data_IF_820290197527
#
_entry.id   IF_820290197527
#
_cell.length_a   1.000
_cell.length_b   1.000
_cell.length_c   1.000
_cell.angle_alpha   90.00
_cell.angle_beta   90.00
_cell.angle_gamma   90.00
#
_symmetry.space_group_name_H-M   'P 1'
#
loop_
_entity.id
_entity.type
_entity.pdbx_description
1 polymer ?
#
# COMPACT_ATOMS: atom_id res chain seq x y z
N UNK A 1 40.69 -7.80 -25.30
CA UNK A 1 39.77 -8.52 -25.97
C UNK A 1 38.82 -8.96 -24.65
N UNK A 2 38.50 -7.57 -24.26
CA UNK A 2 37.30 -7.81 -22.82
C UNK A 2 35.78 -8.33 -23.16
N UNK A 3 35.44 -10.32 -22.78
CA UNK A 3 34.56 -10.46 -22.75
C UNK A 3 33.23 -9.65 -22.30
N UNK A 4 32.06 -9.23 -23.03
CA UNK A 4 31.32 -8.94 -22.38
C UNK A 4 30.93 -9.31 -21.72
N UNK A 5 30.28 -8.28 -20.59
CA UNK A 5 29.58 -9.18 -18.73
C UNK A 5 28.62 -9.86 -19.58
N UNK A 6 27.60 -10.10 -20.71
CA UNK A 6 26.73 -10.88 -20.98
C UNK A 6 27.37 -12.05 -21.71
N UNK A 7 28.22 -12.38 -22.24
CA UNK A 7 28.94 -13.27 -22.33
C UNK A 7 28.94 -14.11 -20.86
N UNK A 8 29.56 -13.63 -19.68
CA UNK A 8 30.17 -14.04 -19.07
C UNK A 8 29.12 -14.54 -18.29
N UNK A 9 27.64 -13.90 -18.10
CA UNK A 9 26.47 -13.94 -17.61
C UNK A 9 26.05 -15.40 -18.56
N UNK A 10 25.95 -15.31 -19.45
CA UNK A 10 25.12 -16.46 -20.39
C UNK A 10 26.04 -17.88 -20.26
N UNK A 11 27.03 -18.17 -19.74
CA UNK A 11 27.91 -18.88 -19.34
C UNK A 11 27.76 -19.56 -17.54
N UNK A 12 27.50 -18.62 -16.65
CA UNK A 12 26.61 -18.75 -15.65
C UNK A 12 25.69 -19.24 -15.68
N UNK A 13 24.68 -18.79 -16.36
CA UNK A 13 22.99 -18.97 -16.68
C UNK A 13 22.93 -20.69 -17.28
N UNK A 14 23.96 -20.91 -18.03
CA UNK A 14 23.92 -22.48 -18.79
C UNK A 14 24.66 -22.98 -17.42
N UNK A 15 24.59 -22.86 -16.24
CA UNK A 15 25.64 -24.01 -15.27
C UNK A 15 24.83 -24.52 -14.38
N UNK A 16 23.49 -23.61 -14.20
CA UNK A 16 22.02 -24.24 -13.75
C UNK A 16 21.73 -25.40 -14.20
N UNK A 17 21.82 -26.47 -13.66
CA UNK A 17 21.62 -27.63 -14.00
C UNK A 17 19.72 -27.65 -13.85
N UNK A 18 18.96 -28.34 -14.32
CA UNK A 18 17.38 -28.57 -14.16
C UNK A 18 17.23 -29.12 -12.63
N UNK A 19 18.36 -29.94 -12.05
CA UNK A 19 18.17 -30.09 -10.72
C UNK A 19 18.45 -28.80 -9.76
N UNK A 20 19.02 -28.10 -9.80
CA UNK A 20 19.32 -27.21 -8.99
C UNK A 20 18.05 -26.48 -9.17
N UNK A 21 17.24 -25.95 -10.15
CA UNK A 21 16.13 -25.26 -10.15
C UNK A 21 15.17 -26.18 -9.30
N UNK A 22 14.73 -27.36 -9.52
CA UNK A 22 13.60 -28.46 -9.15
C UNK A 22 14.41 -28.40 -7.29
N UNK A 23 15.22 -28.47 -6.57
CA UNK A 23 16.07 -28.62 -5.46
C UNK A 23 15.49 -26.89 -4.85
N UNK A 24 15.98 -26.31 -5.56
CA UNK A 24 15.33 -24.51 -4.90
C UNK A 24 13.83 -24.67 -5.00
N UNK A 25 13.42 -24.96 -6.10
CA UNK A 25 11.80 -24.68 -5.74
C UNK A 25 11.01 -25.35 -4.85
N UNK A 26 11.74 -26.79 -4.18
CA UNK A 26 11.39 -27.58 -3.57
C UNK A 26 11.13 -26.97 -2.39
N UNK A 27 12.66 -26.25 -2.11
CA UNK A 27 13.32 -25.49 -0.69
C UNK A 27 12.16 -24.64 -0.46
N UNK A 28 12.10 -23.73 -1.51
CA UNK A 28 11.35 -22.83 -1.29
C UNK A 28 9.58 -22.97 -0.88
N UNK A 29 9.04 -24.10 -1.76
CA UNK A 29 7.62 -24.50 -1.07
C UNK A 29 7.97 -24.90 0.33
N UNK A 30 8.73 -25.36 0.89
CA UNK A 30 8.64 -25.98 2.06
C UNK A 30 8.77 -24.79 3.39
N UNK A 31 8.80 -23.64 2.40
CA UNK A 31 8.59 -22.03 3.54
C UNK A 31 7.55 -21.61 3.99
N UNK A 32 6.45 -22.05 3.02
CA UNK A 32 4.54 -21.82 2.61
C UNK A 32 4.51 -21.59 4.37
N UNK A 33 4.14 -20.82 4.94
CA UNK A 33 3.04 -20.80 6.21
C UNK A 33 1.66 -20.97 5.79
N UNK A 34 1.08 -21.84 6.22
CA UNK A 34 -0.54 -22.72 6.34
C UNK A 34 -1.16 -21.95 6.58
N UNK A 35 -2.60 -21.39 6.94
CA UNK A 35 -3.58 -21.00 8.00
C UNK A 35 -3.92 -22.52 7.94
N UNK A 36 -5.09 -22.41 8.67
CA UNK A 36 -5.94 -23.62 9.08
C UNK A 36 -6.85 -23.50 7.74
N UNK A 37 -6.74 -24.93 6.81
CA UNK A 37 -7.28 -25.19 5.72
C UNK A 37 -9.05 -25.93 5.80
N UNK A 38 -9.88 -24.96 5.41
CA UNK A 38 -11.58 -25.64 5.29
C UNK A 38 -11.61 -26.20 4.09
N UNK A 39 -12.56 -27.04 3.99
CA UNK A 39 -12.49 -28.18 3.23
C UNK A 39 -13.56 -27.35 2.13
N UNK A 40 -13.52 -27.45 0.76
CA UNK A 40 -14.38 -26.93 0.35
C UNK A 40 -14.34 -25.42 0.05
N UNK A 41 -13.56 -24.66 0.58
CA UNK A 41 -13.10 -22.94 0.22
C UNK A 41 -11.87 -23.10 -0.82
N UNK A 42 -11.88 -22.49 -1.60
CA UNK A 42 -10.60 -22.24 -2.28
C UNK A 42 -9.37 -21.66 -1.58
N UNK A 43 -8.16 -22.32 -2.02
CA UNK A 43 -6.94 -21.80 -1.30
C UNK A 43 -6.18 -20.87 -2.30
N UNK A 44 -5.89 -19.51 -1.69
CA UNK A 44 -4.61 -18.68 -2.57
C UNK A 44 -3.92 -18.78 -1.52
N UNK A 45 -2.35 -18.49 -2.28
CA UNK A 45 -0.88 -18.51 -1.39
C UNK A 45 -0.67 -17.10 -2.26
N UNK A 46 -0.56 -16.61 -1.28
CA UNK A 46 -0.02 -15.01 -0.88
C UNK A 46 1.67 -15.10 -1.28
N UNK A 47 1.92 -13.94 -2.18
CA UNK A 47 2.82 -13.44 -2.05
C UNK A 47 2.79 -12.42 -1.16
N UNK A 48 3.49 -12.67 0.19
CA UNK A 48 3.35 -11.83 1.39
C UNK A 48 4.24 -10.57 1.61
N UNK A 49 3.94 -9.34 1.49
CA UNK A 49 4.95 -8.23 1.59
C UNK A 49 4.20 -7.14 2.94
N UNK A 50 5.40 -6.76 3.77
CA UNK A 50 4.75 -6.16 5.09
C UNK A 50 4.02 -4.95 4.82
N UNK A 51 3.31 -4.36 3.93
CA UNK A 51 2.60 -3.16 3.80
C UNK A 51 1.39 -4.20 3.33
N UNK A 52 1.04 -5.09 2.74
CA UNK A 52 0.44 -6.29 2.00
C UNK A 52 -0.89 -6.82 3.15
N UNK A 53 0.41 -7.32 4.04
CA UNK A 53 -0.48 -8.02 5.18
C UNK A 53 -1.44 -7.39 6.12
N UNK A 54 -1.82 -6.15 6.23
CA UNK A 54 -3.54 -5.64 6.24
C UNK A 54 -4.48 -5.72 5.56
N UNK A 55 -4.23 -5.66 4.48
CA UNK A 55 -5.34 -6.13 3.49
C UNK A 55 -5.42 -7.73 3.27
N UNK A 56 -4.25 -8.38 3.52
CA UNK A 56 -4.22 -9.96 3.63
C UNK A 56 -5.23 -10.65 5.02
N UNK A 57 -4.68 -9.53 6.21
CA UNK A 57 -5.93 -10.03 7.19
C UNK A 57 -7.24 -9.50 7.47
N UNK A 58 -7.64 -8.26 6.78
CA UNK A 58 -8.60 -7.67 6.75
C UNK A 58 -9.73 -9.34 5.68
N UNK A 59 -8.95 -9.84 4.87
CA UNK A 59 -9.78 -11.03 3.72
C UNK A 59 -9.32 -12.46 4.75
N UNK A 60 -8.71 -12.90 5.35
CA UNK A 60 -8.99 -13.78 6.33
C UNK A 60 -9.82 -13.61 7.17
N UNK A 61 -10.28 -12.78 7.62
CA UNK A 61 -11.48 -12.61 8.56
C UNK A 61 -12.79 -12.71 8.60
N UNK A 62 -12.75 -11.62 7.00
CA UNK A 62 -13.92 -11.31 6.18
C UNK A 62 -14.46 -12.30 4.74
N UNK A 63 -13.78 -13.21 4.63
CA UNK A 63 -14.29 -13.98 3.47
C UNK A 63 -14.13 -15.35 4.01
N UNK A 64 -14.70 -16.10 2.65
CA UNK A 64 -14.32 -17.67 2.49
C UNK A 64 -13.69 -18.12 1.75
N UNK A 65 -12.17 -18.16 1.91
CA UNK A 65 -11.52 -17.94 1.47
C UNK A 65 -10.41 -18.76 2.40
N UNK A 66 -9.08 -19.54 1.68
CA UNK A 66 -8.41 -20.34 2.62
C UNK A 66 -6.86 -19.86 2.29
N UNK A 67 -6.00 -19.51 3.22
CA UNK A 67 -5.07 -18.75 2.99
C UNK A 67 -3.55 -19.30 3.22
N UNK A 68 -2.64 -19.12 2.10
CA UNK A 68 -1.36 -19.84 2.58
C UNK A 68 -0.08 -18.31 1.79
N UNK A 69 0.81 -18.22 2.98
CA UNK A 69 1.36 -17.37 2.75
C UNK A 69 3.09 -17.89 2.76
N UNK A 70 3.49 -17.47 1.33
CA UNK A 70 5.51 -17.09 1.33
C UNK A 70 5.73 -15.59 1.42
N UNK A 71 7.23 -15.31 1.90
CA UNK A 71 7.23 -14.11 2.04
C UNK A 71 8.09 -14.03 0.03
N UNK A 72 7.90 -12.48 0.11
CA UNK A 72 8.20 -12.31 -1.52
C UNK A 72 9.75 -11.66 -1.15
N UNK A 73 10.00 -11.90 -0.31
CA UNK A 73 11.36 -11.42 0.06
C UNK A 73 12.03 -13.03 -0.49
N UNK A 74 11.80 -14.06 0.14
CA UNK A 74 11.94 -15.70 -0.22
C UNK A 74 12.23 -15.76 -1.56
N UNK A 75 11.30 -15.47 -2.13
CA UNK A 75 10.67 -15.79 -3.94
C UNK A 75 12.36 -15.06 -4.27
N UNK A 76 12.42 -13.48 -3.68
CA UNK A 76 13.50 -12.80 -4.56
C UNK A 76 14.79 -13.48 -4.70
N UNK A 77 15.00 -13.84 -3.47
CA UNK A 77 16.33 -14.34 -3.04
C UNK A 77 16.58 -16.18 -3.55
N UNK A 78 15.06 -16.68 -4.01
CA UNK A 78 15.43 -18.56 -4.53
C UNK A 78 15.66 -17.51 -5.89
N UNK A 79 15.74 -17.01 -6.62
CA UNK A 79 15.72 -16.58 -8.27
C UNK A 79 17.05 -15.37 -8.59
N UNK A 80 17.61 -14.95 -7.06
CA UNK A 80 18.26 -13.47 -7.47
C UNK A 80 19.41 -13.73 -7.83
N UNK A 81 20.39 -15.27 -8.23
CA UNK A 81 21.45 -15.69 -8.83
C UNK A 81 21.29 -15.83 -10.14
N UNK A 82 19.64 -16.02 -10.75
CA UNK A 82 19.63 -16.09 -12.39
C UNK A 82 19.22 -14.83 -12.61
N UNK A 83 18.49 -14.00 -12.43
CA UNK A 83 18.35 -12.78 -12.74
C UNK A 83 19.34 -11.52 -12.46
N UNK A 84 19.85 -11.09 -13.89
CA UNK A 84 20.88 -10.10 -13.94
C UNK A 84 20.47 -8.91 -12.99
N UNK A 85 21.48 -8.16 -12.24
CA UNK A 85 21.56 -7.01 -11.56
C UNK A 85 20.83 -5.80 -12.49
N UNK A 86 21.60 -5.98 -13.51
CA UNK A 86 20.99 -4.43 -14.28
C UNK A 86 18.99 -4.29 -14.30
N UNK A 87 18.88 -5.98 -15.04
CA UNK A 87 17.34 -6.33 -15.28
C UNK A 87 16.63 -5.88 -13.68
N UNK A 88 16.73 -6.96 -12.80
CA UNK A 88 16.51 -6.59 -11.53
C UNK A 88 16.16 -5.38 -11.41
N UNK A 89 17.48 -3.91 -11.47
CA UNK A 89 16.77 -2.58 -11.32
C UNK A 89 15.76 -1.82 -12.29
N UNK A 90 15.06 -2.59 -13.44
CA UNK A 90 14.33 -2.19 -14.16
C UNK A 90 13.09 -2.36 -13.64
N UNK A 91 12.52 -1.33 -13.99
CA UNK A 91 10.82 -1.13 -14.47
C UNK A 91 10.23 -1.78 -15.43
N UNK A 92 9.30 -2.70 -14.93
CA UNK A 92 8.67 -3.24 -16.15
C UNK A 92 9.68 -4.03 -16.77
N UNK A 93 9.97 -5.12 -15.72
CA UNK A 93 11.07 -6.39 -16.08
C UNK A 93 10.80 -7.08 -17.26
N UNK A 94 9.34 -7.53 -17.04
CA UNK A 94 8.11 -8.43 -17.82
C UNK A 94 8.54 -8.35 -19.22
N UNK A 95 8.67 -6.87 -20.02
CA UNK A 95 8.97 -6.39 -20.79
C UNK A 95 10.08 -6.66 -21.58
N UNK A 96 11.03 -6.70 -20.28
CA UNK A 96 12.78 -7.30 -20.60
C UNK A 96 12.93 -8.49 -21.32
N UNK A 97 12.16 -9.20 -20.39
CA UNK A 97 12.49 -11.01 -20.60
C UNK A 97 12.13 -11.52 -22.03
N UNK A 98 11.32 -10.54 -22.76
CA UNK A 98 11.05 -11.18 -24.82
C UNK A 98 12.25 -11.27 -25.08
N UNK A 99 13.45 -10.49 -24.66
CA UNK A 99 14.70 -10.53 -24.91
C UNK A 99 15.73 -11.39 -24.68
N UNK A 100 15.19 -12.60 -23.63
CA UNK A 100 16.33 -13.54 -22.88
C UNK A 100 15.12 -14.92 -22.88
N UNK A 101 15.15 -15.14 -23.93
CA UNK A 101 13.97 -17.01 -24.09
C UNK A 101 14.89 -17.81 -23.05
N UNK A 102 15.88 -17.72 -22.66
CA UNK A 102 16.62 -18.79 -21.80
C UNK A 102 16.26 -18.57 -20.28
N UNK A 103 15.80 -17.35 -20.05
CA UNK A 103 15.96 -16.43 -18.95
C UNK A 103 14.54 -17.00 -18.34
N UNK A 104 13.90 -16.44 -19.24
CA UNK A 104 12.24 -17.22 -19.45
C UNK A 104 12.24 -18.24 -19.21
N UNK A 105 12.69 -19.26 -20.30
CA UNK A 105 12.21 -20.89 -19.68
C UNK A 105 12.65 -21.09 -18.48
N UNK A 106 13.63 -21.05 -17.66
CA UNK A 106 13.91 -20.98 -16.33
C UNK A 106 13.44 -20.14 -15.05
N UNK A 107 12.64 -19.27 -15.01
CA UNK A 107 11.86 -18.84 -14.42
C UNK A 107 10.82 -19.31 -14.54
N UNK A 108 9.80 -19.58 -15.75
CA UNK A 108 8.78 -20.62 -16.12
C UNK A 108 9.05 -21.81 -15.66
N UNK A 109 9.98 -22.93 -15.49
CA UNK A 109 10.54 -23.98 -15.08
C UNK A 109 10.51 -24.02 -12.94
N UNK A 110 11.20 -23.03 -12.77
CA UNK A 110 11.46 -23.12 -11.30
C UNK A 110 10.01 -22.15 -10.99
N UNK A 111 9.14 -21.45 -11.39
CA UNK A 111 7.51 -21.34 -11.29
C UNK A 111 6.32 -22.86 -11.20
N UNK A 112 6.46 -23.09 -12.27
CA UNK A 112 5.65 -24.72 -11.98
C UNK A 112 6.50 -25.76 -10.68
N UNK A 113 7.83 -25.78 -10.68
CA UNK A 113 7.83 -26.50 -9.77
C UNK A 113 7.75 -25.82 -8.50
N UNK A 114 7.51 -24.86 -8.20
CA UNK A 114 7.30 -24.57 -7.18
C UNK A 114 6.04 -24.61 -6.72
N UNK A 115 4.90 -24.48 -7.71
CA UNK A 115 3.19 -24.64 -7.47
C UNK A 115 3.47 -26.16 -7.54
N UNK A 116 3.55 -26.76 -8.16
CA UNK A 116 3.60 -28.40 -8.15
C UNK A 116 3.65 -28.71 -6.70
N UNK A 117 5.37 -28.67 -5.99
CA UNK A 117 5.26 -28.35 -5.03
C UNK A 117 4.74 -28.20 -3.71
N UNK A 118 4.47 -26.92 -3.84
CA UNK A 118 3.16 -26.53 -3.05
C UNK A 118 1.97 -27.10 -2.77
N UNK A 119 1.43 -27.06 -4.00
CA UNK A 119 -0.10 -28.13 -3.86
C UNK A 119 0.54 -29.59 -3.58
N UNK A 120 1.52 -30.12 -3.74
CA UNK A 120 1.54 -31.49 -2.87
C UNK A 120 0.58 -31.39 -1.36
N UNK A 121 0.88 -30.67 -0.63
CA UNK A 121 0.22 -30.25 0.91
C UNK A 121 -1.07 -30.08 0.32
N UNK A 122 -1.94 -29.29 -0.15
CA UNK A 122 -3.16 -28.49 -0.65
C UNK A 122 -3.08 -27.49 -2.13
N UNK A 123 -4.40 -28.13 -2.87
CA UNK A 123 -4.40 -27.59 -3.55
C UNK A 123 -4.12 -25.99 -3.63
N UNK A 124 -3.75 -25.43 -4.64
CA UNK A 124 -3.55 -23.84 -4.49
C UNK A 124 -4.48 -23.40 -6.14
N UNK A 125 -5.97 -22.89 -5.61
CA UNK A 125 -6.56 -22.36 -6.96
C UNK A 125 -6.37 -21.28 -7.32
N UNK A 126 -5.33 -20.68 -6.35
CA UNK A 126 -5.08 -18.57 -7.07
C UNK A 126 -3.78 -18.31 -6.36
N UNK A 127 -3.28 -17.51 -7.22
CA UNK A 127 -1.84 -16.92 -6.50
C UNK A 127 -1.88 -15.47 -6.43
N UNK A 128 -1.86 -14.66 -5.33
CA UNK A 128 -1.97 -13.30 -5.29
C UNK A 128 -0.69 -12.26 -5.01
N UNK A 129 -0.83 -11.23 -5.68
CA UNK A 129 0.69 -10.91 -5.49
C UNK A 129 0.38 -9.05 -4.79
N UNK A 130 1.15 -8.23 -4.80
CA UNK A 130 0.78 -7.28 -4.20
C UNK A 130 0.92 -6.35 -5.09
N UNK A 131 1.96 -6.67 -6.33
CA UNK A 131 1.98 -5.68 -7.38
C UNK A 131 2.01 -6.18 -8.77
N UNK A 132 1.54 -5.49 -10.07
CA UNK A 132 1.86 -6.19 -11.54
C UNK A 132 2.88 -6.54 -12.34
N UNK A 133 3.49 -5.13 -12.20
CA UNK A 133 5.17 -5.37 -12.54
C UNK A 133 6.44 -6.02 -11.91
N UNK A 134 6.78 -6.82 -10.99
CA UNK A 134 7.67 -6.77 -10.19
C UNK A 134 8.00 -8.12 -10.69
N UNK A 135 9.56 -8.35 -10.76
CA UNK A 135 10.27 -8.58 -11.60
C UNK A 135 10.42 -10.17 -10.84
N UNK A 136 10.22 -9.82 -9.60
CA UNK A 136 10.50 -11.51 -8.60
C UNK A 136 9.43 -12.24 -8.58
N UNK A 137 8.18 -11.77 -9.03
CA UNK A 137 6.85 -12.36 -9.21
C UNK A 137 6.76 -12.99 -10.78
N UNK A 138 7.50 -12.88 -11.55
CA UNK A 138 7.47 -13.49 -12.93
C UNK A 138 7.78 -15.03 -13.19
N UNK A 139 8.25 -15.75 -12.16
CA UNK A 139 8.50 -16.89 -12.49
C UNK A 139 7.13 -17.65 -11.59
N UNK A 140 6.54 -16.92 -11.31
CA UNK A 140 5.29 -17.50 -10.24
C UNK A 140 4.45 -16.93 -11.03
N UNK A 141 4.30 -16.11 -12.38
CA UNK A 141 3.23 -15.98 -13.07
C UNK A 141 3.12 -17.06 -14.34
N UNK A 142 4.56 -17.04 -14.85
CA UNK A 142 5.01 -18.02 -15.34
C UNK A 142 4.07 -19.39 -15.40
N UNK A 143 4.95 -19.47 -13.80
CA UNK A 143 4.39 -21.00 -13.80
C UNK A 143 2.75 -21.02 -13.43
N UNK A 144 2.06 -20.45 -13.34
CA UNK A 144 1.00 -20.03 -13.17
C UNK A 144 -0.03 -20.20 -14.41
N UNK A 145 0.30 -19.93 -15.37
CA UNK A 145 0.33 -19.57 -16.48
C UNK A 145 0.52 -21.42 -16.60
N UNK A 146 1.31 -21.81 -17.12
CA UNK A 146 1.99 -23.22 -17.43
C UNK A 146 1.03 -23.97 -16.54
N UNK A 147 0.45 -23.78 -15.61
CA UNK A 147 -0.23 -24.55 -14.72
C UNK A 147 -1.92 -24.56 -14.83
N UNK A 148 -2.39 -23.19 -15.46
CA UNK A 148 -3.71 -22.98 -15.70
C UNK A 148 -4.11 -22.23 -13.85
N UNK A 149 -3.64 -22.37 -12.96
CA UNK A 149 -3.46 -21.69 -11.74
C UNK A 149 -3.28 -19.61 -12.26
N UNK A 150 -5.06 -19.12 -11.76
CA UNK A 150 -5.06 -17.68 -12.01
C UNK A 150 -3.83 -17.04 -11.02
N UNK A 151 -2.85 -16.23 -11.77
CA UNK A 151 -2.35 -15.08 -11.23
C UNK A 151 -2.87 -13.89 -10.83
N UNK A 152 -3.35 -13.38 -9.44
CA UNK A 152 -3.67 -12.24 -9.41
C UNK A 152 -2.86 -11.33 -8.79
N UNK A 153 -3.13 -10.17 -9.22
CA UNK A 153 -2.71 -8.80 -7.98
C UNK A 153 -3.94 -7.63 -7.52
N UNK A 154 -3.62 -8.05 -5.70
CA UNK A 154 -4.15 -6.79 -5.21
C UNK A 154 -3.06 -5.59 -5.02
N UNK A 155 -3.01 -4.49 -5.60
CA UNK A 155 -2.66 -3.98 -6.15
C UNK A 155 -2.42 -2.87 -4.65
N UNK A 156 -1.23 -2.60 -3.78
CA UNK A 156 -0.82 -1.96 -3.03
C UNK A 156 -0.49 -0.87 -2.85
N UNK A 157 -0.43 -0.16 -4.13
CA UNK A 157 -0.08 0.87 -4.87
C UNK A 157 -1.69 1.87 -5.21
N UNK A 158 -1.39 3.22 -4.52
CA UNK A 158 -2.59 3.60 -5.22
C UNK A 158 -2.31 4.62 -5.97
N UNK A 159 -2.42 5.28 -7.38
CA UNK A 159 -2.04 6.27 -8.18
C UNK A 159 -3.25 7.36 -8.10
N UNK A 160 -3.73 8.03 -6.92
CA UNK A 160 -4.53 9.21 -6.75
C UNK A 160 -4.31 10.20 -7.10
N UNK A 161 -2.73 10.50 -6.43
CA UNK A 161 -2.29 12.35 -6.90
C UNK A 161 -2.64 12.53 -8.28
N UNK A 162 -2.82 13.57 -8.36
CA UNK A 162 -3.57 14.16 -10.13
C UNK A 162 -2.41 13.68 -11.21
N UNK A 163 -1.33 14.11 -10.76
CA UNK A 163 -0.21 13.61 -12.38
C UNK A 163 0.56 12.49 -11.95
N UNK A 164 0.07 11.72 -11.12
CA UNK A 164 0.83 10.28 -10.68
C UNK A 164 0.33 9.17 -11.70
N UNK A 165 -1.32 9.16 -12.05
CA UNK A 165 -2.00 8.32 -12.84
C UNK A 165 -1.86 8.60 -14.30
N UNK A 166 -1.76 10.00 -14.83
CA UNK A 166 -1.50 10.27 -16.39
C UNK A 166 -0.03 9.56 -16.25
N UNK A 167 1.11 10.01 -15.46
CA UNK A 167 2.26 9.51 -15.86
C UNK A 167 2.96 8.19 -15.90
N UNK A 168 2.25 7.19 -15.18
CA UNK A 168 2.13 6.44 -14.75
C UNK A 168 1.96 5.30 -16.29
N UNK A 169 0.47 6.21 -16.95
CA UNK A 169 -0.33 5.27 -17.85
C UNK A 169 0.90 5.25 -18.95
N UNK A 170 1.52 6.56 -19.04
CA UNK A 170 2.39 7.32 -20.21
C UNK A 170 3.47 5.80 -19.85
N UNK A 171 4.01 5.82 -19.15
CA UNK A 171 5.26 4.91 -18.56
C UNK A 171 4.85 3.36 -18.99
N UNK A 172 4.03 3.29 -18.65
CA UNK A 172 3.39 1.95 -18.98
C UNK A 172 3.45 1.44 -20.69
N UNK A 173 3.05 2.40 -21.23
CA UNK A 173 2.15 2.56 -22.54
C UNK A 173 3.71 2.56 -23.72
N UNK A 174 4.48 3.25 -23.07
CA UNK A 174 6.68 3.43 -23.83
C UNK A 174 7.03 2.19 -23.48
N UNK A 175 7.49 1.51 -22.23
CA UNK A 175 8.02 0.42 -22.18
C UNK A 175 7.40 -0.67 -22.83
N UNK A 176 5.96 -0.89 -23.34
CA UNK A 176 5.16 -2.05 -23.96
C UNK A 176 4.61 -2.93 -22.78
N UNK A 177 4.67 -2.84 -22.12
CA UNK A 177 4.74 -3.65 -20.27
C UNK A 177 2.88 -4.28 -20.91
N UNK A 178 3.43 -5.26 -20.84
CA UNK A 178 2.40 -6.46 -20.56
C UNK A 178 2.20 -7.19 -19.28
N UNK A 179 1.30 -6.83 -18.99
CA UNK A 179 1.34 -7.81 -17.41
C UNK A 179 0.48 -9.48 -18.47
N UNK A 180 1.29 -10.32 -17.74
CA UNK A 180 1.29 -12.10 -17.81
C UNK A 180 0.41 -12.98 -17.33
N UNK A 181 -0.77 -12.43 -16.04
CA UNK A 181 -1.19 -12.66 -14.72
C UNK A 181 -2.66 -12.33 -15.20
N UNK A 182 -3.80 -13.13 -14.53
CA UNK A 182 -5.16 -13.16 -14.98
C UNK A 182 -6.46 -11.85 -14.60
N UNK A 183 -5.69 -10.97 -13.51
CA UNK A 183 -6.67 -9.64 -13.01
C UNK A 183 -5.85 -9.14 -12.26
N UNK A 184 -5.89 -7.80 -12.13
CA UNK A 184 -5.75 -7.04 -11.26
C UNK A 184 -7.29 -6.47 -10.38
N UNK A 185 -7.03 -6.88 -9.25
CA UNK A 185 -8.23 -5.50 -8.10
C UNK A 185 -7.46 -4.60 -7.64
N UNK A 186 -7.39 -3.34 -7.69
CA UNK A 186 -7.14 -1.95 -7.08
C UNK A 186 -7.80 -0.98 -6.58
N UNK A 187 -7.55 0.10 -5.84
CA UNK A 187 -8.35 0.93 -4.92
C UNK A 187 -9.29 1.71 -5.55
N UNK A 188 -8.91 1.90 -6.55
CA UNK A 188 -9.51 3.21 -7.03
C UNK A 188 -9.82 3.30 -8.80
N UNK A 189 -10.48 4.21 -8.88
CA UNK A 189 -10.55 4.28 -10.64
C UNK A 189 -9.18 4.99 -11.43
N UNK A 190 -8.69 6.08 -10.37
CA UNK A 190 -7.28 6.42 -10.98
C UNK A 190 -6.55 5.76 -11.20
N UNK A 191 -6.28 4.62 -10.46
CA UNK A 191 -5.79 3.62 -9.97
C UNK A 191 -5.59 2.57 -11.48
N UNK A 192 -7.15 2.33 -11.64
CA UNK A 192 -7.42 1.09 -13.02
C UNK A 192 -7.14 2.36 -14.13
N UNK A 193 -7.49 3.27 -14.40
CA UNK A 193 -6.65 4.02 -15.21
C UNK A 193 -5.30 4.00 -15.91
N UNK A 194 -4.63 4.38 -15.01
CA UNK A 194 -3.05 4.11 -15.05
C UNK A 194 -2.41 3.22 -15.10
N UNK A 195 -2.95 1.91 -14.90
CA UNK A 195 -2.64 0.49 -14.45
C UNK A 195 -3.00 -0.14 -16.46
N UNK A 196 -3.91 0.12 -17.05
CA UNK A 196 -4.73 -0.43 -18.16
C UNK A 196 -4.24 -0.42 -19.40
N UNK A 197 -2.84 0.71 -19.48
CA UNK A 197 -2.21 0.17 -21.05
C UNK A 197 -1.40 -1.24 -20.67
N UNK A 198 -1.18 -1.67 -19.47
CA UNK A 198 -0.13 -3.03 -19.49
C UNK A 198 -0.91 -4.32 -19.40
N UNK A 199 -2.23 -4.24 -19.69
CA UNK A 199 -3.05 -5.41 -19.28
C UNK A 199 -3.55 -5.09 -20.83
N UNK A 200 -3.69 -6.89 -21.33
CA UNK A 200 -4.69 -6.98 -22.57
C UNK A 200 -6.09 -7.02 -22.91
N UNK A 201 -6.76 -7.08 -21.51
CA UNK A 201 -8.59 -6.05 -21.69
C UNK A 201 -8.61 -5.73 -20.00
N UNK A 202 -9.01 -4.34 -20.35
CA UNK A 202 -8.97 -3.25 -18.96
C UNK A 202 -10.58 -3.55 -18.11
N UNK A 203 -11.10 -4.49 -18.63
CA UNK A 203 -12.35 -5.31 -17.51
C UNK A 203 -11.49 -6.19 -16.86
N UNK A 204 -10.11 -6.78 -17.27
CA UNK A 204 -9.58 -7.61 -15.90
C UNK A 204 -8.94 -6.89 -15.00
N UNK A 205 -9.19 -5.24 -14.92
CA UNK A 205 -8.75 -4.19 -13.68
C UNK A 205 -9.56 -4.20 -12.93
N UNK A 206 -10.04 -4.76 -12.03
CA UNK A 206 -11.70 -4.17 -10.80
C UNK A 206 -11.01 -3.60 -10.41
N UNK A 207 -11.98 -2.60 -9.59
CA UNK A 207 -11.95 -1.36 -8.66
C UNK A 207 -12.60 -1.96 -7.41
N UNK A 208 -11.93 -2.83 -6.72
CA UNK A 208 -12.53 -3.32 -5.29
C UNK A 208 -12.05 -2.58 -3.80
N UNK A 209 -11.93 -1.10 -4.07
CA UNK A 209 -11.50 -0.68 -2.55
C UNK A 209 -10.47 -1.32 -2.11
N UNK A 210 -9.71 -1.04 -0.90
CA UNK A 210 -8.83 -1.91 -0.52
C UNK A 210 -9.43 -2.06 0.99
N UNK A 211 -9.67 -3.57 1.42
CA UNK A 211 -9.36 -4.68 2.31
C UNK A 211 -9.42 -3.66 3.75
N UNK A 212 -7.85 -3.12 3.71
CA UNK A 212 -7.70 -2.98 5.13
C UNK A 212 -8.50 -1.76 5.65
N UNK A 213 -9.50 -0.88 4.85
CA UNK A 213 -10.00 -0.10 5.72
C UNK A 213 -11.32 -0.78 6.06
N UNK A 214 -12.03 -1.70 5.59
CA UNK A 214 -13.13 -2.43 6.43
C UNK A 214 -13.76 -1.79 7.44
N UNK A 215 -12.83 -2.31 8.75
CA UNK A 215 -12.55 -2.06 9.92
C UNK A 215 -13.13 -0.52 10.08
N UNK A 216 -12.71 0.10 9.51
CA UNK A 216 -13.01 1.43 9.34
C UNK A 216 -13.89 2.43 9.29
N UNK A 217 -14.64 1.52 8.17
CA UNK A 217 -16.29 2.17 8.38
C UNK A 217 -16.98 1.77 9.59
N UNK A 218 -17.20 0.99 10.06
CA UNK A 218 -17.64 0.62 11.28
C UNK A 218 -17.41 1.44 12.76
N UNK A 219 -16.29 2.37 12.37
CA UNK A 219 -15.80 3.23 13.57
C UNK A 219 -17.14 4.24 13.78
N UNK A 220 -17.40 3.99 15.72
CA UNK A 220 -18.32 4.40 15.82
C UNK A 220 -17.98 6.13 15.94
N UNK A 221 -18.53 6.72 16.02
CA UNK A 221 -17.84 8.40 16.73
C UNK A 221 -17.88 8.25 17.99
N UNK A 222 -17.16 8.93 18.52
CA UNK A 222 -16.71 8.98 19.77
C UNK A 222 -17.21 10.07 20.62
N UNK A 223 -17.32 9.89 21.87
CA UNK A 223 -17.77 11.76 22.51
C UNK A 223 -16.69 12.18 22.88
N UNK A 224 -16.67 13.92 22.41
CA UNK A 224 -16.00 14.25 22.81
C UNK A 224 -14.90 14.20 24.36
N UNK A 225 -15.48 14.05 25.35
CA UNK A 225 -14.46 13.66 26.52
C UNK A 225 -14.00 11.85 26.46
N UNK A 226 -13.95 11.40 25.34
CA UNK A 226 -13.32 10.65 24.76
C UNK A 226 -12.09 10.58 24.06
N UNK A 227 -11.93 11.56 23.52
CA UNK A 227 -10.89 12.02 22.85
C UNK A 227 -9.78 13.15 23.28
N UNK A 228 -8.75 12.62 23.49
CA UNK A 228 -7.34 12.85 24.73
C UNK A 228 -6.18 13.20 23.90
N UNK A 229 -6.05 12.92 22.39
CA UNK A 229 -5.48 12.90 21.68
C UNK A 229 -5.60 14.83 20.72
N UNK A 230 -4.30 15.58 20.95
CA UNK A 230 -3.93 16.24 19.60
C UNK A 230 -2.58 15.72 18.69
N UNK A 231 -2.90 15.18 17.24
CA UNK A 231 -1.86 13.80 16.57
C UNK A 231 -1.22 14.95 15.98
N UNK A 232 0.12 14.93 15.72
CA UNK A 232 0.98 14.94 14.41
C UNK A 232 1.51 13.81 13.99
N UNK A 233 1.25 14.25 12.74
CA UNK A 233 1.44 13.03 12.03
C UNK A 233 2.64 13.28 11.02
N UNK A 234 3.66 12.72 10.80
CA UNK A 234 5.35 13.19 10.56
C UNK A 234 5.50 13.48 8.92
N UNK A 235 5.77 14.35 8.18
CA UNK A 235 5.85 14.56 7.32
C UNK A 235 7.15 15.54 6.25
N UNK A 236 8.29 15.09 7.43
CA UNK A 236 9.73 15.33 6.86
C UNK A 236 10.17 14.93 6.23
N UNK A 237 9.75 14.38 5.10
CA UNK A 237 10.32 13.54 4.00
C UNK A 237 10.80 14.39 2.84
N UNK A 238 11.96 14.05 2.55
CA UNK A 238 12.72 15.14 1.20
C UNK A 238 11.87 15.24 0.21
N UNK A 239 11.45 14.10 -0.34
CA UNK A 239 10.16 14.13 -1.25
C UNK A 239 8.80 14.60 -1.21
N UNK A 240 8.78 15.20 -0.36
CA UNK A 240 7.38 16.58 0.02
C UNK A 240 7.97 18.24 -0.39
N UNK A 241 9.11 18.25 -0.21
CA UNK A 241 9.76 19.82 0.20
C UNK A 241 9.32 20.32 1.33
N UNK A 242 8.62 19.65 2.36
CA UNK A 242 8.03 20.51 3.83
C UNK A 242 8.83 20.30 4.98
N UNK A 243 9.95 20.06 4.35
CA UNK A 243 10.43 20.19 6.01
C UNK A 243 10.95 20.84 6.61
N UNK A 244 11.16 22.39 5.93
CA UNK A 244 11.15 23.55 6.72
C UNK A 244 9.27 23.81 7.29
N UNK A 245 8.60 23.74 7.12
CA UNK A 245 7.18 23.52 7.04
C UNK A 245 7.17 22.67 8.57
N UNK A 246 7.72 21.72 8.47
CA UNK A 246 7.51 20.53 9.09
C UNK A 246 8.52 20.58 10.79
N UNK A 247 9.22 21.56 10.52
CA UNK A 247 9.82 22.13 11.69
C UNK A 247 9.71 23.49 12.37
N UNK A 248 8.54 24.00 11.40
CA UNK A 248 7.79 25.12 12.23
C UNK A 248 6.77 24.62 13.06
N UNK A 249 6.01 23.71 12.32
CA UNK A 249 4.60 23.07 12.56
C UNK A 249 5.17 22.36 14.26
N UNK A 250 6.13 21.61 14.24
CA UNK A 250 6.50 20.55 15.15
C UNK A 250 7.47 21.96 16.69
N UNK A 251 7.61 22.92 16.21
CA UNK A 251 8.20 23.83 17.15
C UNK A 251 6.71 24.52 17.45
N UNK A 252 5.72 24.78 16.73
CA UNK A 252 4.41 25.04 17.16
C UNK A 252 4.11 24.07 18.17
N UNK A 253 3.53 23.07 17.98
CA UNK A 253 3.20 21.83 18.47
C UNK A 253 3.99 21.61 19.90
N UNK A 254 4.70 21.69 20.06
CA UNK A 254 5.93 21.90 20.89
C UNK A 254 5.40 22.35 22.12
N UNK A 255 5.78 24.12 21.68
CA UNK A 255 5.39 25.02 22.22
C UNK A 255 3.90 25.07 23.08
N UNK A 256 2.89 24.88 22.48
CA UNK A 256 1.48 24.86 22.85
C UNK A 256 1.60 22.94 23.86
N UNK A 257 2.45 22.11 23.53
CA UNK A 257 2.13 20.95 24.62
C UNK A 257 2.68 21.72 25.78
N UNK A 258 3.68 22.08 25.83
CA UNK A 258 3.86 22.77 26.96
C UNK A 258 3.27 23.66 27.93
N UNK A 259 2.30 24.81 26.98
CA UNK A 259 1.27 25.28 27.70
C UNK A 259 0.04 24.87 28.23
N UNK A 260 0.07 24.02 27.42
CA UNK A 260 -1.02 22.98 28.21
C UNK A 260 -1.23 22.03 28.82
N UNK A 261 0.36 21.93 29.45
CA UNK A 261 0.20 20.59 29.80
C UNK A 261 -0.06 20.33 31.65
N UNK A 262 -0.86 19.65 31.51
CA UNK A 262 -2.08 19.02 32.94
C UNK A 262 -3.52 19.44 32.76
N UNK A 263 -3.72 20.18 31.18
CA UNK A 263 -5.23 19.94 30.89
C UNK A 263 -5.98 18.67 30.33
N UNK A 264 -4.97 17.69 30.45
CA UNK A 264 -6.33 16.49 30.33
C UNK A 264 -5.94 16.05 28.44
N UNK A 265 -5.17 16.93 28.06
CA UNK A 265 -4.80 16.27 26.58
C UNK A 265 -3.65 16.15 25.84
N UNK A 266 -3.39 14.97 25.54
CA UNK A 266 -1.99 14.44 25.35
C UNK A 266 -1.88 14.63 23.52
N UNK A 267 0.04 15.63 23.59
CA UNK A 267 0.50 15.97 22.20
C UNK A 267 1.11 14.68 21.97
N UNK A 268 0.65 14.28 20.93
CA UNK A 268 0.95 13.07 20.42
C UNK A 268 1.65 13.58 19.07
N UNK A 269 3.33 12.82 19.21
CA UNK A 269 3.46 12.98 17.24
C UNK A 269 3.80 11.40 16.94
N UNK A 270 2.88 11.34 15.87
CA UNK A 270 2.97 9.78 15.28
C UNK A 270 3.79 10.19 13.70
N UNK A 271 5.15 8.91 14.56
CA UNK A 271 6.42 8.87 13.57
C UNK A 271 5.48 7.69 12.34
N UNK A 272 6.19 7.59 11.30
CA UNK A 272 5.82 6.61 10.48
C UNK A 272 6.67 5.42 10.04
N UNK A 273 8.13 5.56 10.97
CA UNK A 273 8.78 4.42 11.16
C UNK A 273 9.91 4.40 12.29
N UNK A 274 10.75 3.85 12.86
CA UNK A 274 11.37 4.05 13.84
C UNK A 274 12.38 5.15 13.83
N UNK A 275 13.21 5.39 12.33
CA UNK A 275 14.50 6.09 11.97
C UNK A 275 14.06 7.40 12.21
N UNK A 276 12.21 8.00 12.02
CA UNK A 276 11.85 8.92 12.27
C UNK A 276 11.36 9.50 13.88
N UNK A 277 10.86 8.31 14.61
CA UNK A 277 10.85 8.26 16.03
C UNK A 277 12.11 9.13 16.55
N UNK A 278 13.54 7.99 16.35
CA UNK A 278 14.77 8.25 16.96
C UNK A 278 15.00 10.13 16.42
N UNK A 279 15.01 10.41 15.41
CA UNK A 279 15.36 11.72 14.75
C UNK A 279 14.58 13.06 15.12
N UNK A 280 13.18 12.41 15.44
CA UNK A 280 12.65 13.65 16.23
C UNK A 280 12.54 13.72 18.17
N UNK A 281 12.79 12.67 18.18
CA UNK A 281 13.28 12.33 19.44
C UNK A 281 14.56 13.40 20.23
N UNK A 282 15.19 13.03 19.33
CA UNK A 282 16.98 13.88 19.35
C UNK A 282 16.31 15.48 18.83
N UNK A 283 15.59 15.51 18.55
CA UNK A 283 15.33 17.25 18.41
C UNK A 283 14.07 18.04 19.03
N UNK A 284 13.28 16.83 19.90
CA UNK A 284 12.10 17.66 21.06
C UNK A 284 13.07 18.20 22.63
N UNK A 285 13.38 19.21 22.92
CA UNK A 285 13.96 19.48 24.10
C UNK A 285 13.54 18.93 25.38
N UNK A 286 14.38 18.54 26.27
CA UNK A 286 13.86 18.22 27.77
C UNK A 286 13.16 18.82 28.34
N UNK A 287 11.74 18.45 28.38
CA UNK A 287 11.32 19.05 29.32
C UNK A 287 9.81 19.23 28.45
N UNK A 288 9.36 19.00 27.15
CA UNK A 288 8.41 19.09 26.05
C UNK A 288 7.57 17.83 27.07
N UNK A 289 6.09 18.18 26.67
CA UNK A 289 4.84 17.11 27.01
C UNK A 289 5.13 16.31 26.50
N UNK A 290 5.24 15.94 25.14
CA UNK A 290 5.39 15.49 24.02
C UNK A 290 5.28 13.95 24.23
N UNK A 291 3.88 13.08 23.50
CA UNK A 291 4.73 11.91 23.18
C UNK A 291 4.69 11.66 22.09
N UNK A 292 5.41 10.43 22.02
CA UNK A 292 6.03 10.09 20.61
C UNK A 292 5.52 8.40 20.20
N UNK A 293 5.58 7.96 19.44
CA UNK A 293 4.68 6.71 18.65
C UNK A 293 5.47 6.16 17.16
N UNK A 294 5.62 5.39 17.43
CA UNK A 294 6.02 4.87 15.65
C UNK A 294 5.12 3.61 15.17
N UNK A 295 4.73 2.97 16.39
CA UNK A 295 4.18 1.32 16.62
C UNK A 295 2.62 1.78 16.57
N UNK A 296 1.85 2.54 17.42
CA UNK A 296 0.35 2.80 17.61
C UNK A 296 -0.38 2.60 16.50
N UNK A 297 -0.80 1.95 15.63
CA UNK A 297 -2.14 2.01 14.56
C UNK A 297 -2.80 3.19 14.02
N UNK A 298 -2.83 3.65 13.41
CA UNK A 298 -3.99 5.02 12.77
C UNK A 298 -5.19 4.50 13.40
N UNK A 299 -5.94 3.24 13.10
CA UNK A 299 -7.10 3.21 13.68
C UNK A 299 -7.62 3.10 14.96
N UNK A 300 -6.12 3.26 15.79
CA UNK A 300 -6.88 2.90 17.23
C UNK A 300 -6.39 4.60 17.77
N UNK A 301 -6.00 4.80 16.86
CA UNK A 301 -5.45 7.03 17.43
C UNK A 301 -6.45 7.42 16.91
N UNK A 302 -6.84 7.62 15.48
CA UNK A 302 -7.31 8.98 15.09
C UNK A 302 -9.01 8.81 15.53
N UNK A 303 -9.77 7.95 15.85
CA UNK A 303 -10.59 7.81 16.75
C UNK A 303 -10.83 8.59 18.02
N UNK A 304 -9.55 8.66 18.63
CA UNK A 304 -9.62 9.46 20.17
C UNK A 304 -8.78 10.66 19.61
N UNK A 305 -8.42 11.57 18.37
CA UNK A 305 -7.73 12.17 18.27
C UNK A 305 -9.23 13.55 18.27
N UNK A 306 -8.73 14.37 18.73
CA UNK A 306 -9.53 16.06 18.79
C UNK A 306 -9.54 16.42 17.75
N UNK A 307 -8.13 16.77 17.22
CA UNK A 307 -7.25 16.85 15.88
C UNK A 307 -6.17 16.07 15.23
N UNK A 308 -6.22 15.75 14.07
CA UNK A 308 -5.01 15.16 13.49
C UNK A 308 -4.38 16.54 12.22
N UNK A 309 -3.21 16.09 12.25
CA UNK A 309 -2.50 17.61 11.98
C UNK A 309 -1.57 16.64 10.74
N UNK A 310 -1.27 17.27 9.76
CA UNK A 310 -0.38 16.49 8.58
C UNK A 310 -0.80 17.16 7.25
N UNK A 311 0.19 16.52 6.19
CA UNK A 311 0.57 16.93 5.23
C UNK A 311 1.22 16.32 3.89
N UNK A 312 0.20 16.52 3.15
CA UNK A 312 0.21 16.02 1.82
C UNK A 312 0.52 13.90 1.99
N UNK A 313 -0.46 13.40 3.12
CA UNK A 313 -0.19 12.05 3.33
C UNK A 313 -1.68 11.01 3.32
N UNK A 314 -1.53 9.97 2.77
CA UNK A 314 -2.69 9.09 2.86
C UNK A 314 -3.27 9.17 4.43
N UNK A 315 -2.29 9.16 5.38
CA UNK A 315 -2.95 9.09 6.85
C UNK A 315 -3.90 10.53 7.25
N UNK A 316 -3.79 11.20 6.19
CA UNK A 316 -5.20 12.48 6.39
C UNK A 316 -6.15 12.04 5.58
N UNK A 317 -5.68 10.91 4.50
CA UNK A 317 -7.04 10.83 3.83
C UNK A 317 -8.00 9.70 4.56
N UNK A 318 -7.23 8.52 5.67
CA UNK A 318 -7.35 7.49 6.64
C UNK A 318 -8.26 8.29 7.44
N UNK A 319 -7.82 9.42 8.29
CA UNK A 319 -9.05 10.16 8.90
C UNK A 319 -9.87 10.50 8.39
N UNK A 320 -10.29 10.87 7.17
CA UNK A 320 -11.64 11.43 6.98
C UNK A 320 -12.77 9.83 7.01
N UNK A 321 -12.17 8.93 7.26
CA UNK A 321 -13.08 7.75 7.99
C UNK A 321 -13.78 7.59 9.66
N UNK A 322 -13.14 8.45 10.66
CA UNK A 322 -13.45 9.08 11.54
C UNK A 322 -13.83 10.27 11.72
N UNK A 323 -14.08 10.92 13.16
CA UNK A 323 -14.85 12.22 13.75
C UNK A 323 -13.94 12.96 13.92
N UNK A 324 -12.43 12.50 14.15
CA UNK A 324 -11.50 13.96 14.19
C UNK A 324 -11.27 15.05 13.19
N UNK A 325 -11.59 15.99 14.04
CA UNK A 325 -10.90 17.31 12.84
C UNK A 325 -9.57 17.02 12.40
N UNK A 326 -9.47 17.73 11.05
CA UNK A 326 -8.56 17.36 10.71
C UNK A 326 -7.72 19.04 9.39
N UNK A 327 -6.64 19.23 9.99
CA UNK A 327 -5.55 20.26 9.46
C UNK A 327 -4.55 19.82 9.07
N UNK A 328 -4.50 21.09 7.40
CA UNK A 328 -3.28 21.06 6.80
C UNK A 328 -2.72 21.87 7.20
N UNK A 329 -1.40 22.54 7.17
CA UNK A 329 -0.51 23.70 7.71
C UNK A 329 -0.63 23.68 5.72
N UNK A 330 -0.64 24.80 5.70
CA UNK A 330 -0.47 25.74 4.15
C UNK A 330 0.23 27.01 4.27
N UNK A 331 1.58 26.97 5.01
CA UNK A 331 2.18 28.57 4.70
C UNK A 331 3.43 28.24 3.70
N UNK A 332 3.99 28.99 4.16
CA UNK A 332 5.92 29.80 3.44
C UNK A 332 6.04 28.54 2.54
N UNK A 333 5.52 26.94 2.20
CA UNK A 333 5.67 26.76 1.06
C UNK A 333 5.76 26.95 -0.31
N UNK A 334 6.68 27.05 -1.28
CA UNK A 334 6.27 26.70 -2.79
C UNK A 334 4.97 26.28 -3.10
N UNK A 335 4.29 26.93 -3.47
CA UNK A 335 3.02 26.33 -4.43
C UNK A 335 3.40 25.55 -5.18
N UNK A 336 3.25 24.64 -4.67
CA UNK A 336 3.56 23.62 -5.13
C UNK A 336 2.33 23.11 -5.72
N UNK A 337 2.54 22.76 -7.30
CA UNK A 337 1.44 22.36 -8.12
C UNK A 337 0.65 21.32 -7.44
N UNK A 338 -0.97 21.92 -7.85
CA UNK A 338 -2.01 21.71 -6.88
C UNK A 338 -2.22 19.92 -7.25
N UNK A 339 -1.80 19.59 -8.23
CA UNK A 339 -1.52 18.53 -9.22
C UNK A 339 -0.70 17.37 -8.57
N UNK A 340 -0.25 17.87 -7.40
CA UNK A 340 1.31 16.76 -6.80
C UNK A 340 0.61 16.42 -5.26
N UNK A 341 -0.64 17.06 -5.36
CA UNK A 341 -1.14 16.83 -3.48
C UNK A 341 -2.65 15.85 -3.56
N UNK A 342 -2.01 15.20 -2.23
CA UNK A 342 -3.79 13.95 -2.46
C UNK A 342 -4.78 14.81 -2.28
N UNK A 343 -4.32 15.33 -1.47
CA UNK A 343 -5.83 16.80 -0.92
C UNK A 343 -5.60 18.03 -1.38
N UNK A 344 -6.19 18.55 -2.29
CA UNK A 344 -5.58 19.98 -2.34
C UNK A 344 -6.37 21.23 -1.43
N UNK A 345 -5.31 21.80 -0.91
CA UNK A 345 -6.22 23.02 -0.26
C UNK A 345 -6.88 23.97 -0.74
N UNK A 346 -7.09 23.77 -1.90
CA UNK A 346 -7.70 25.02 -2.46
C UNK A 346 -9.09 24.13 -3.18
N UNK A 347 -9.25 23.09 -3.15
CA UNK A 347 -10.62 22.22 -3.53
C UNK A 347 -11.67 22.69 -2.55
N UNK A 348 -12.72 23.41 -2.70
CA UNK A 348 -14.17 23.91 -2.00
C UNK A 348 -14.00 22.63 -1.16
N UNK A 349 -13.96 21.58 -1.58
CA UNK A 349 -14.78 20.15 -1.01
C UNK A 349 -14.11 19.51 0.09
N UNK A 350 -12.37 19.54 0.32
CA UNK A 350 -11.75 19.67 0.87
C UNK A 350 -11.48 20.59 2.25
N UNK A 351 -11.67 21.70 1.87
CA UNK A 351 -11.68 23.17 2.21
C UNK A 351 -13.09 23.00 3.41
N UNK A 352 -14.52 21.99 3.36
CA UNK A 352 -15.32 22.11 3.86
C UNK A 352 -15.59 21.18 5.13
N UNK A 353 -14.48 20.08 5.11
CA UNK A 353 -14.28 18.86 6.05
C UNK A 353 -12.61 18.98 6.47
N UNK A 354 -11.95 19.91 5.86
CA UNK A 354 -10.70 20.10 6.36
C UNK A 354 -10.14 21.58 6.86
N UNK A 355 -9.39 21.69 8.22
CA UNK A 355 -8.71 23.10 8.20
C UNK A 355 -7.67 23.37 7.11
N UNK A 356 -7.62 24.50 6.64
CA UNK A 356 -6.60 24.58 6.21
C UNK A 356 -5.58 26.28 6.90
N UNK A 357 -4.61 25.73 7.20
CA UNK A 357 -4.33 26.84 8.36
C UNK A 357 -2.96 27.09 7.15
N UNK A 358 -3.39 28.34 7.11
CA UNK A 358 -3.03 29.81 6.06
C UNK A 358 -1.67 30.46 6.84
N UNK A 359 -1.74 30.55 8.18
CA UNK A 359 -0.50 30.67 8.36
C UNK A 359 -0.18 30.02 10.14
N UNK A 360 0.91 30.56 10.42
CA UNK A 360 1.54 30.12 11.64
C UNK A 360 0.32 30.58 13.03
N UNK A 361 -0.48 31.61 12.69
CA UNK A 361 -0.96 31.77 13.85
C UNK A 361 -2.50 31.52 13.37
N UNK A 362 -2.76 31.51 12.38
CA UNK A 362 -4.08 30.27 12.27
C UNK A 362 -3.92 29.34 12.29
N UNK A 363 -2.82 28.47 12.27
CA UNK A 363 -2.63 27.32 13.15
C UNK A 363 -2.52 27.06 14.75
N UNK A 364 -1.87 28.29 15.07
CA UNK A 364 -1.65 27.93 16.42
C UNK A 364 -2.91 28.11 17.00
N UNK A 365 -4.18 29.17 16.62
CA UNK A 365 -5.38 29.36 17.14
C UNK A 365 -6.26 27.64 17.20
N UNK A 366 -5.80 27.02 15.81
CA UNK A 366 -6.43 25.64 15.86
C UNK A 366 -5.65 24.56 16.64
N UNK A 367 -4.38 25.01 17.37
CA UNK A 367 -4.31 24.00 18.56
C UNK A 367 -4.46 23.98 19.76
N UNK A 368 -4.76 25.63 19.74
CA UNK A 368 -5.49 26.30 21.17
C UNK A 368 -6.75 25.49 21.38
N UNK A 369 -7.74 25.73 20.03
CA UNK A 369 -8.98 25.40 20.29
C UNK A 369 -9.61 23.94 20.63
N UNK A 370 -7.99 22.86 19.81
CA UNK A 370 -8.37 21.80 19.77
C UNK A 370 -8.03 21.11 21.16
N UNK A 371 -7.12 22.10 22.28
CA UNK A 371 -6.68 22.06 23.32
C UNK A 371 -7.85 22.00 24.33
N UNK A 372 -8.44 23.45 24.40
CA UNK A 372 -10.07 23.77 24.94
C UNK A 372 -11.04 22.78 24.57
N UNK A 373 -10.65 21.63 24.14
CA UNK A 373 -11.96 21.00 23.85
C UNK A 373 -12.91 21.26 22.87
N UNK A 374 -12.83 22.50 21.63
CA UNK A 374 -13.88 23.21 21.23
C UNK A 374 -14.36 22.40 19.98
N UNK A 375 -15.36 22.19 19.71
CA UNK A 375 -16.32 22.04 18.33
C UNK A 375 -15.39 22.41 16.90
N UNK A 376 -14.30 21.54 16.76
CA UNK A 376 -13.87 22.09 15.68
C UNK A 376 -14.74 21.47 14.05
N UNK A 377 -14.82 22.26 13.70
CA UNK A 377 -15.19 22.09 11.70
C UNK A 377 -14.76 20.34 10.99
N UNK A 378 -15.70 19.79 10.78
CA UNK A 378 -15.14 17.92 9.89
C UNK A 378 -15.85 17.90 9.02
N UNK A 379 -17.05 18.67 8.22
CA UNK A 379 -18.12 18.18 7.60
C UNK A 379 -18.79 17.22 8.01
N UNK A 380 -20.05 17.04 7.30
CA UNK A 380 -20.84 15.66 7.73
C UNK A 380 -19.92 13.84 7.33
N UNK A 381 -20.74 13.27 8.27
CA UNK A 381 -20.11 12.00 7.68
C UNK A 381 -19.74 11.38 6.25
N UNK A 382 -20.59 12.06 5.33
CA UNK A 382 -20.87 11.69 4.10
C UNK A 382 -20.11 12.23 3.13
N UNK A 383 -19.80 13.53 3.95
CA UNK A 383 -18.67 14.57 2.68
C UNK A 383 -17.36 13.97 2.85
N UNK A 384 -17.34 14.00 4.25
CA UNK A 384 -15.30 12.75 4.37
C UNK A 384 -15.75 11.80 3.54
N UNK A 385 -16.38 10.62 3.66
CA UNK A 385 -16.41 9.55 2.96
C UNK A 385 -16.63 10.03 1.54
N UNK A 386 -17.48 11.17 0.93
CA UNK A 386 -16.84 11.02 -0.45
C UNK A 386 -15.72 11.39 -1.11
N UNK A 387 -14.83 13.06 0.11
CA UNK A 387 -13.49 12.75 -0.02
C UNK A 387 -12.16 11.47 -0.02
N UNK A 388 -12.74 10.74 0.70
CA UNK A 388 -12.00 9.36 0.68
C UNK A 388 -12.30 8.59 -0.65
N UNK A 389 -13.21 8.25 -0.83
CA UNK A 389 -13.67 7.93 -2.16
C UNK A 389 -12.85 8.36 -3.13
N UNK A 390 -12.40 9.29 -3.21
CA UNK A 390 -11.61 10.11 -4.71
C UNK A 390 -10.18 9.04 -4.53
N UNK A 391 -9.97 8.67 -3.55
CA UNK A 391 -8.98 8.12 -3.15
C UNK A 391 -8.95 6.54 -3.61
N UNK A 392 -9.47 6.08 -2.48
CA UNK A 392 -9.98 4.63 -2.12
C UNK A 392 -11.34 4.70 -2.21
N UNK A 393 -11.80 3.73 -3.24
CA UNK A 393 -13.17 3.34 -3.61
C UNK A 393 -13.88 2.43 -2.48
N UNK A 394 -15.09 3.16 -2.10
CA UNK A 394 -15.70 2.42 -1.21
C UNK A 394 -16.76 1.61 -1.81
N UNK A 395 -17.29 0.10 -1.40
CA UNK A 395 -18.00 -0.63 -2.21
C UNK A 395 -19.41 0.05 -1.90
N UNK A 396 -20.07 0.17 -3.02
CA UNK A 396 -21.57 0.90 -3.06
C UNK A 396 -22.38 -0.64 -2.25
N UNK A 397 -22.35 -1.64 -2.11
CA UNK A 397 -22.65 -2.47 -1.42
C UNK A 397 -21.29 -3.78 -0.43
N UNK A 398 -22.16 -3.79 0.92
CA UNK A 398 -20.69 -4.79 1.07
C UNK A 398 -19.44 -4.77 1.90
N UNK A 399 -18.41 -4.91 1.41
CA UNK A 399 -17.06 -4.57 1.76
C UNK A 399 -16.07 -4.88 0.91
N UNK A 400 -14.75 -4.04 0.99
CA UNK A 400 -13.77 -4.40 -0.03
C UNK A 400 -13.11 -5.50 -0.14
N UNK A 401 -13.23 -6.73 1.46
CA UNK A 401 -13.10 -7.68 1.35
C UNK A 401 -13.87 -8.86 0.64
N UNK A 402 -15.35 -8.74 0.50
CA UNK A 402 -16.49 -9.44 -0.06
C UNK A 402 -16.11 -9.04 -1.72
N UNK A 403 -15.39 -7.71 -2.23
CA UNK A 403 -15.31 -7.19 -3.80
C UNK A 403 -14.35 -8.04 -4.15
N UNK A 404 -13.22 -8.04 -3.09
CA UNK A 404 -12.11 -8.95 -3.58
C UNK A 404 -12.07 -10.40 -3.51
N UNK A 405 -13.01 -11.06 -2.33
CA UNK A 405 -13.53 -12.34 -2.71
C UNK A 405 -14.61 -12.97 -3.90
N UNK A 406 -15.27 -11.82 -4.36
CA UNK A 406 -15.72 -12.09 -5.45
C UNK A 406 -14.72 -12.06 -7.18
N UNK A 407 -13.99 -11.24 -6.84
CA UNK A 407 -12.72 -11.00 -7.83
C UNK A 407 -11.60 -12.66 -7.91
N UNK A 408 -11.63 -13.03 -6.81
CA UNK A 408 -10.84 -14.06 -7.02
C UNK A 408 -11.72 -15.53 -7.36
N UNK A 409 -12.90 -15.64 -6.75
CA UNK A 409 -13.69 -16.68 -7.69
C UNK A 409 -14.28 -16.78 -8.58
N UNK A 410 -14.03 -15.34 -9.44
CA UNK A 410 -14.35 -15.14 -10.54
C UNK A 410 -13.25 -15.63 -11.54
N UNK A 411 -12.33 -15.51 -11.20
CA UNK A 411 -10.97 -15.85 -11.63
C UNK A 411 -10.49 -17.88 -11.22
N UNK A 412 -10.95 -17.86 -10.51
CA UNK A 412 -10.85 -19.38 -10.08
C UNK A 412 -11.85 -20.02 -10.70
N UNK A 413 -13.28 -19.80 -11.35
CA UNK A 413 -13.97 -20.56 -11.95
C UNK A 413 -13.98 -20.40 -13.41
N UNK A 414 -13.20 -19.90 -13.87
CA UNK A 414 -12.78 -19.40 -15.26
C UNK A 414 -11.58 -20.16 -15.49
N UNK A 415 -10.67 -20.38 -14.87
CA UNK A 415 -9.64 -21.29 -14.92
C UNK A 415 -10.27 -23.07 -14.90
N UNK A 416 -11.43 -23.24 -13.73
CA UNK A 416 -11.65 -24.20 -14.08
C UNK A 416 -12.78 -24.81 -15.03
N UNK A 417 -13.22 -23.99 -15.69
CA UNK A 417 -14.05 -23.86 -16.90
C UNK A 417 -13.09 -24.23 -18.44
N UNK A 418 -11.87 -23.87 -18.15
CA UNK A 418 -11.19 -23.78 -19.59
C UNK A 418 -10.41 -25.28 -19.13
N UNK A 419 -10.34 -25.86 -18.20
CA UNK A 419 -10.02 -27.46 -17.92
C UNK A 419 -10.56 -28.38 -18.89
#
# INVERSE_FOLDING_TARGET
MFSSPLKAYRRLVASFTGDDIQRQARKLAQEISWDAVIPGRPTVLVARRAQFSKDVEELRNHTNLNFAAISAVKIKKAQESWVPEDLRQQTYFAALLRADPELLRKLEAFGRAFLINASRRVRIDAVMAANFDYWQDEAIKLGCAALGIPFLVLSRENYTIPWTSPWLHQRIADAKFRFHGSGVACFSHATKRAMSPGVANPDDIWVTGAPRYDRWLNIAPRPASEKTYVTLVTFNLPGYGAQDLFSEVLAQFAANSAAEKGKGVTWLVKCKKRADYEEIAAKVPNGHALALTYDTPLFELFPVSRLVIGYNSLALVEAMLTDAAVVIPWWGQPKADPSQFLLDPNDPAIAEVIHIARSPEEFAALLQRAAAGEDLKRGTREQRRAVFSRHMQLPQQGTASQAVEEFILHYVAKAAGSR
#
